data_IF_676570833164
#
_entry.id   IF_676570833164
#
_cell.length_a   1.000
_cell.length_b   1.000
_cell.length_c   1.000
_cell.angle_alpha   90.00
_cell.angle_beta   90.00
_cell.angle_gamma   90.00
#
_symmetry.space_group_name_H-M   'P 1'
#
loop_
_entity.id
_entity.type
_entity.pdbx_description
1 polymer ?
#
# COMPACT_ATOMS: atom_id res chain seq x y z
N UNK A 1 -11.89 15.23 17.19
CA UNK A 1 -11.54 15.20 16.01
C UNK A 1 -10.04 14.40 16.30
N UNK A 2 -8.87 14.74 17.42
CA UNK A 2 -7.69 14.22 17.78
C UNK A 2 -7.29 12.92 17.66
N UNK A 3 -9.00 11.97 18.37
CA UNK A 3 -8.84 10.50 18.18
C UNK A 3 -8.82 9.71 16.46
N UNK A 4 -9.52 10.52 15.66
CA UNK A 4 -9.52 9.96 14.75
C UNK A 4 -8.21 9.88 13.45
N UNK A 5 -7.68 10.85 14.04
CA UNK A 5 -5.94 11.08 12.77
C UNK A 5 -5.37 10.20 14.11
N UNK A 6 -5.22 10.05 15.15
CA UNK A 6 -4.34 8.82 16.04
C UNK A 6 -4.85 7.37 15.45
N UNK A 7 -5.96 6.93 15.49
CA UNK A 7 -6.54 5.88 14.94
C UNK A 7 -5.83 5.53 13.16
N UNK A 8 -5.77 6.53 12.65
CA UNK A 8 -5.59 6.83 11.27
C UNK A 8 -3.42 6.28 10.89
N UNK A 9 -2.90 6.56 11.83
CA UNK A 9 -1.93 6.86 12.06
C UNK A 9 -1.15 5.80 12.68
N UNK A 10 -2.01 4.74 13.58
CA UNK A 10 -1.70 3.78 14.00
C UNK A 10 -1.95 2.51 13.02
N UNK A 11 -2.69 2.43 12.22
CA UNK A 11 -2.99 1.80 10.32
C UNK A 11 -1.88 1.47 10.16
N UNK A 12 -1.33 3.23 9.37
CA UNK A 12 -0.89 3.16 8.85
C UNK A 12 1.04 2.85 9.20
N UNK A 13 1.48 2.90 10.01
CA UNK A 13 2.89 2.48 11.01
C UNK A 13 2.41 1.08 11.28
N UNK A 14 1.57 0.65 11.49
CA UNK A 14 1.20 -0.85 12.13
C UNK A 14 1.41 -1.62 10.45
N UNK A 15 0.29 -1.34 9.49
CA UNK A 15 0.81 -1.92 8.62
C UNK A 15 1.86 -2.06 7.63
N UNK A 16 2.22 -0.86 7.26
CA UNK A 16 3.56 -0.60 6.52
C UNK A 16 5.43 -1.17 7.81
N UNK A 17 4.80 -1.03 8.96
CA UNK A 17 5.81 -2.04 9.43
C UNK A 17 5.80 -3.44 9.42
N UNK A 18 4.41 -3.96 9.72
CA UNK A 18 4.57 -5.08 9.47
C UNK A 18 4.57 -5.53 8.02
N UNK A 19 4.37 -4.86 7.49
CA UNK A 19 5.11 -5.68 5.99
C UNK A 19 6.25 -5.58 5.54
N UNK A 20 7.56 -3.91 6.07
CA UNK A 20 8.68 -4.23 6.24
C UNK A 20 9.21 -5.29 7.01
N UNK A 21 8.52 -5.67 8.26
CA UNK A 21 9.24 -6.30 9.12
C UNK A 21 9.31 -7.50 8.72
N UNK A 22 7.90 -8.44 8.23
CA UNK A 22 7.75 -9.59 7.71
C UNK A 22 8.91 -10.20 6.34
N UNK A 23 8.76 -8.46 5.46
CA UNK A 23 9.91 -8.88 4.47
C UNK A 23 11.53 -8.67 4.73
N UNK A 24 11.51 -8.38 6.20
CA UNK A 24 13.10 -8.90 6.70
C UNK A 24 12.94 -10.18 6.69
N UNK A 25 12.41 -10.72 7.42
CA UNK A 25 12.02 -11.87 7.85
C UNK A 25 11.95 -13.15 6.98
N UNK A 26 11.60 -12.95 5.92
CA UNK A 26 10.84 -13.93 4.93
C UNK A 26 11.68 -14.15 3.44
N UNK A 27 12.20 -13.33 2.90
CA UNK A 27 13.13 -13.08 1.47
C UNK A 27 14.45 -12.91 2.06
N UNK A 28 15.43 -14.53 1.63
CA UNK A 28 17.04 -13.86 2.01
C UNK A 28 17.24 -13.28 0.81
N UNK A 29 16.87 -13.24 -0.26
CA UNK A 29 17.30 -12.15 -1.59
C UNK A 29 17.07 -10.69 -1.36
N UNK A 30 18.13 -9.96 -1.63
CA UNK A 30 17.82 -8.68 -1.65
C UNK A 30 17.16 -7.76 -2.90
N UNK A 31 16.86 -9.02 -3.87
CA UNK A 31 16.71 -8.20 -4.93
C UNK A 31 14.77 -8.59 -4.98
N UNK A 32 14.51 -9.72 -3.72
CA UNK A 32 13.41 -9.70 -3.61
C UNK A 32 12.31 -9.05 -2.50
N UNK A 33 13.18 -8.56 -1.84
CA UNK A 33 12.74 -7.43 -1.02
C UNK A 33 12.96 -6.14 -1.43
N UNK A 34 13.46 -5.60 -2.66
CA UNK A 34 13.28 -4.24 -3.45
C UNK A 34 12.01 -4.44 -4.25
N UNK A 35 11.52 -5.61 -4.90
CA UNK A 35 10.45 -6.32 -5.22
C UNK A 35 9.36 -5.73 -4.57
N UNK A 36 9.13 -6.20 -3.47
CA UNK A 36 7.58 -5.90 -2.40
C UNK A 36 7.86 -4.44 -2.14
N UNK A 37 8.97 -4.12 -1.70
CA UNK A 37 9.06 -2.23 -1.25
C UNK A 37 8.64 -1.29 -2.36
N UNK A 38 8.75 -1.89 -3.55
CA UNK A 38 8.76 -1.30 -4.69
C UNK A 38 7.57 -1.40 -4.76
N UNK A 39 6.68 -2.20 -4.57
CA UNK A 39 5.05 -2.46 -4.76
C UNK A 39 4.18 -1.62 -3.65
N UNK A 40 4.82 -1.74 -2.71
CA UNK A 40 4.61 -1.28 -1.45
C UNK A 40 4.35 0.48 -1.50
N UNK A 41 5.99 1.13 -2.01
CA UNK A 41 5.61 2.27 -2.30
C UNK A 41 4.67 3.08 -3.72
N UNK A 42 4.36 1.89 -4.73
CA UNK A 42 4.23 2.48 -6.10
C UNK A 42 2.34 2.31 -5.26
N UNK A 43 1.98 1.50 -4.98
CA UNK A 43 0.27 1.20 -4.40
C UNK A 43 0.17 2.97 -3.38
N UNK A 44 1.17 3.23 -2.39
CA UNK A 44 0.60 3.82 -1.64
C UNK A 44 0.99 5.75 -2.63
N UNK A 45 2.14 5.61 -3.83
CA UNK A 45 2.23 7.06 -4.41
C UNK A 45 0.97 6.87 -5.32
N UNK A 46 0.04 5.82 -6.15
CA UNK A 46 -0.97 6.10 -6.64
C UNK A 46 -2.28 6.29 -5.97
N UNK A 47 -1.85 5.79 -4.76
CA UNK A 47 -3.01 6.31 -3.77
C UNK A 47 -3.46 7.37 -3.72
N UNK A 48 -1.97 8.23 -3.48
CA UNK A 48 -1.57 10.05 -2.96
C UNK A 48 -1.77 10.46 -4.20
N UNK A 49 -1.90 10.45 -5.24
CA UNK A 49 -1.81 10.67 -6.42
C UNK A 49 -3.69 10.94 -6.62
N UNK A 50 -4.14 9.88 -6.78
CA UNK A 50 -5.34 9.94 -6.71
C UNK A 50 -6.53 10.86 -5.88
N UNK A 51 -5.54 10.57 -4.43
CA UNK A 51 -6.71 11.34 -3.30
C UNK A 51 -6.32 12.41 -3.65
N UNK A 52 -5.15 13.42 -3.78
CA UNK A 52 -4.79 14.61 -4.15
C UNK A 52 -5.48 15.24 -5.36
N UNK A 53 -5.75 14.65 -6.59
CA UNK A 53 -6.47 15.18 -7.87
C UNK A 53 -7.84 14.88 -7.24
N UNK A 54 -8.64 14.14 -6.37
CA UNK A 54 -10.07 13.97 -5.47
C UNK A 54 -10.24 15.69 -4.97
N UNK A 55 -9.08 16.19 -4.18
CA UNK A 55 -9.21 17.31 -3.20
C UNK A 55 -9.02 18.25 -4.18
N UNK A 56 -8.27 18.27 -5.33
CA UNK A 56 -8.37 19.22 -6.29
C UNK A 56 -9.57 19.75 -6.83
N UNK A 57 -10.44 18.66 -6.57
CA UNK A 57 -11.64 18.38 -7.78
C UNK A 57 -11.61 18.84 -9.24
N UNK A 58 -9.87 18.28 -9.53
CA UNK A 58 -9.13 17.46 -10.62
C UNK A 58 -9.49 16.33 -11.18
N UNK A 59 -10.30 15.89 -10.99
CA UNK A 59 -10.44 14.20 -11.19
C UNK A 59 -11.44 14.19 -12.52
N UNK A 60 -10.65 14.16 -13.51
CA UNK A 60 -10.47 13.69 -14.40
C UNK A 60 -10.87 12.71 -15.23
N UNK A 61 -11.93 11.94 -15.97
CA UNK A 61 -11.59 10.54 -16.42
C UNK A 61 -10.36 9.89 -16.88
N UNK A 62 -9.48 11.07 -17.54
CA UNK A 62 -8.18 10.34 -18.04
C UNK A 62 -7.19 10.03 -16.72
N UNK A 63 -7.30 10.95 -15.43
CA UNK A 63 -6.22 10.10 -14.62
C UNK A 63 -6.85 9.43 -13.67
N UNK A 64 -8.34 9.54 -13.44
CA UNK A 64 -9.06 7.87 -12.79
C UNK A 64 -8.25 6.77 -13.45
N UNK A 65 -8.77 6.76 -14.63
CA UNK A 65 -8.11 5.94 -15.50
C UNK A 65 -6.48 5.52 -15.52
N UNK A 66 -5.47 6.31 -15.29
CA UNK A 66 -4.24 6.00 -15.26
C UNK A 66 -3.73 5.34 -14.02
N UNK A 67 -5.00 6.02 -12.77
CA UNK A 67 -4.84 5.27 -11.71
C UNK A 67 -4.98 4.37 -11.57
N UNK A 68 -6.01 3.49 -12.04
CA UNK A 68 -6.75 2.67 -12.02
C UNK A 68 -5.91 1.61 -13.03
N UNK A 69 -5.29 1.92 -13.78
CA UNK A 69 -4.08 1.21 -14.48
C UNK A 69 -3.23 0.83 -13.96
N UNK A 70 -1.99 1.61 -13.20
CA UNK A 70 -1.31 1.42 -12.10
C UNK A 70 -1.74 0.35 -11.68
N UNK A 71 -2.95 1.07 -10.69
CA UNK A 71 -3.21 0.02 -9.09
C UNK A 71 -3.47 -1.60 -9.74
N UNK A 72 -4.15 -1.71 -10.90
CA UNK A 72 -4.02 -2.65 -11.39
C UNK A 72 -2.89 -3.56 -11.87
N UNK A 73 -1.71 -2.83 -12.29
CA UNK A 73 -0.27 -3.21 -12.51
C UNK A 73 0.19 -3.65 -11.12
N UNK A 74 -0.17 -2.91 -10.05
CA UNK A 74 0.61 -2.94 -9.01
C UNK A 74 0.18 -4.11 -8.47
N UNK A 75 -1.12 -4.34 -8.34
CA UNK A 75 -2.00 -5.64 -7.88
C UNK A 75 -1.18 -6.47 -8.16
N UNK A 76 -1.44 -6.70 -9.62
CA UNK A 76 -0.76 -8.24 -10.67
C UNK A 76 0.76 -8.38 -10.20
N UNK A 77 1.22 -7.18 -10.28
CA UNK A 77 2.85 -7.62 -9.93
C UNK A 77 2.72 -7.99 -8.19
N UNK A 78 1.87 -7.57 -7.12
CA UNK A 78 2.12 -8.11 -6.41
C UNK A 78 1.24 -9.87 -5.76
N UNK A 79 0.74 -9.89 -6.96
CA UNK A 79 0.12 -11.28 -6.82
C UNK A 79 1.15 -12.38 -7.44
N UNK A 80 2.18 -11.90 -8.36
CA UNK A 80 2.92 -12.40 -9.24
C UNK A 80 4.05 -13.11 -7.89
N UNK A 81 4.67 -11.60 -7.13
CA UNK A 81 5.25 -11.40 -6.30
C UNK A 81 5.26 -12.41 -5.38
N UNK A 82 3.77 -12.86 -4.69
CA UNK A 82 3.33 -13.93 -3.38
C UNK A 82 3.45 -15.26 -3.97
N UNK A 83 3.03 -15.49 -5.30
CA UNK A 83 2.47 -16.58 -5.78
C UNK A 83 4.12 -17.04 -6.30
N UNK A 84 5.34 -16.74 -6.89
CA UNK A 84 6.47 -16.75 -7.07
C UNK A 84 7.43 -16.78 -6.50
N UNK A 85 7.43 -15.89 -4.98
CA UNK A 85 8.52 -15.66 -4.34
C UNK A 85 8.75 -17.21 -2.86
N UNK A 86 9.33 -17.52 -2.33
CA UNK A 86 9.77 -18.69 -1.54
C UNK A 86 9.25 -18.38 -0.08
N UNK A 87 7.90 -18.16 -0.12
CA UNK A 87 7.62 -17.29 0.92
C UNK A 87 6.77 -18.29 1.93
N UNK A 88 6.84 -18.67 2.99
CA UNK A 88 5.95 -19.22 3.94
C UNK A 88 4.65 -19.31 4.04
N UNK A 89 3.80 -20.44 4.43
CA UNK A 89 2.17 -20.28 4.07
C UNK A 89 1.95 -19.27 4.79
N UNK A 90 2.18 -18.77 6.21
CA UNK A 90 1.71 -17.64 6.93
C UNK A 90 2.18 -16.92 6.32
N UNK A 91 3.34 -16.21 5.89
CA UNK A 91 3.90 -14.87 4.68
C UNK A 91 3.10 -14.70 4.12
N UNK A 92 2.77 -15.51 2.70
CA UNK A 92 1.98 -15.28 1.56
C UNK A 92 -0.07 -14.95 2.29
N UNK A 93 -0.26 -14.82 3.11
CA UNK A 93 -1.55 -13.81 3.96
C UNK A 93 -0.98 -12.67 4.38
N UNK A 94 -0.24 -12.92 5.34
CA UNK A 94 0.35 -11.68 6.28
C UNK A 94 0.73 -10.18 5.23
N UNK A 95 1.53 -10.59 4.21
CA UNK A 95 1.81 -9.66 3.28
C UNK A 95 0.43 -8.75 2.53
N UNK A 96 -0.77 -9.59 1.80
CA UNK A 96 -2.13 -8.61 1.73
C UNK A 96 -2.29 -7.62 2.37
N UNK A 97 -2.71 -8.52 3.61
CA UNK A 97 -3.44 -8.10 4.88
C UNK A 97 -2.40 -6.40 5.31
N UNK A 98 -0.98 -6.67 5.31
CA UNK A 98 -0.40 -5.70 5.83
C UNK A 98 -0.25 -4.58 4.63
N UNK A 99 -0.60 -4.91 3.77
CA UNK A 99 -1.09 -3.85 2.51
C UNK A 99 -1.63 -3.32 2.09
N UNK A 100 -3.00 -3.58 2.38
CA UNK A 100 -4.51 -3.29 2.75
C UNK A 100 -4.51 -2.63 3.82
N UNK A 101 -3.71 -3.06 4.96
CA UNK A 101 -4.65 -1.96 6.55
C UNK A 101 -3.39 -0.91 6.56
N UNK A 102 -2.44 -0.92 5.66
CA UNK A 102 -1.07 0.16 5.56
C UNK A 102 -2.07 1.52 4.33
N UNK A 103 -3.04 0.90 3.50
CA UNK A 103 -3.05 1.71 2.71
C UNK A 103 -4.32 2.18 3.37
N UNK A 104 -5.30 1.40 3.84
CA UNK A 104 -6.47 1.93 4.30
C UNK A 104 -6.18 3.09 5.37
N UNK A 105 -5.36 2.58 5.97
CA UNK A 105 -4.70 3.86 6.96
C UNK A 105 -4.41 5.02 6.42
N UNK A 106 -3.58 5.03 5.18
CA UNK A 106 -2.69 6.18 4.24
C UNK A 106 -4.46 7.06 4.14
N UNK A 107 -5.37 6.22 3.08
CA UNK A 107 -6.55 7.15 2.49
C UNK A 107 -7.39 7.62 3.96
N UNK A 108 -7.45 6.97 5.15
CA UNK A 108 -8.10 7.47 6.38
C UNK A 108 -6.89 8.81 6.30
N UNK A 109 -5.90 8.72 7.17
CA UNK A 109 -5.16 9.69 7.34
C UNK A 109 -4.65 10.98 6.25
N UNK A 110 -4.50 10.66 5.24
CA UNK A 110 -4.92 11.59 3.95
C UNK A 110 -6.46 12.52 4.29
N UNK A 111 -7.47 11.56 4.32
CA UNK A 111 -9.11 12.29 4.58
C UNK A 111 -8.96 12.94 5.56
N UNK A 112 -8.35 12.34 7.04
CA UNK A 112 -8.78 13.02 8.29
C UNK A 112 -7.25 14.18 8.53
N UNK A 113 -6.81 14.44 7.73
CA UNK A 113 -6.09 15.99 7.84
C UNK A 113 -6.65 17.00 7.13
N UNK A 114 -7.24 16.87 6.90
CA UNK A 114 -8.69 18.02 6.31
C UNK A 114 -9.64 18.57 7.29
N UNK A 115 -9.40 18.07 8.51
CA UNK A 115 -11.03 18.81 9.74
C UNK A 115 -10.16 19.76 10.63
#
# INVERSE_FOLDING_TARGET
MKSSTLISWLLLISGTSTYVIGLGMACPLLSGKGYFLGVLVTAMFVTYVYLREEKRDQLDDSVVTVCQLVALITLGLFLVGILNAPLSLSGRGLYPVALFMGLLGFVRLIRASDH
#
